data_IF_288233339858
#
_entry.id   IF_288233339858
#
_cell.length_a   1.000
_cell.length_b   1.000
_cell.length_c   1.000
_cell.angle_alpha   90.00
_cell.angle_beta   90.00
_cell.angle_gamma   90.00
#
_symmetry.space_group_name_H-M   'P 1'
#
loop_
_entity.id
_entity.type
_entity.pdbx_description
1 polymer ?
#
# COMPACT_ATOMS: atom_id res chain seq x y z
N UNK A 1 23.42 -38.79 -29.57
CA UNK A 1 23.80 -37.60 -29.26
C UNK A 1 22.32 -36.75 -29.62
N UNK A 2 21.97 -36.15 -31.22
CA UNK A 2 20.74 -35.90 -31.28
C UNK A 2 19.19 -36.09 -30.40
N UNK A 3 19.05 -36.98 -29.67
CA UNK A 3 18.11 -37.29 -29.09
C UNK A 3 17.82 -37.33 -27.78
N UNK A 4 19.43 -37.18 -27.06
CA UNK A 4 19.73 -36.17 -25.54
C UNK A 4 19.40 -34.89 -25.10
N UNK A 5 19.95 -34.34 -26.64
CA UNK A 5 19.56 -32.53 -26.75
C UNK A 5 18.50 -32.46 -26.74
N UNK A 6 17.64 -32.98 -27.22
CA UNK A 6 16.21 -32.56 -27.50
C UNK A 6 15.67 -32.90 -26.72
N UNK A 7 16.08 -33.58 -25.57
CA UNK A 7 15.20 -34.06 -24.13
C UNK A 7 15.54 -33.18 -23.69
N UNK A 8 17.04 -32.44 -23.19
CA UNK A 8 17.36 -31.40 -22.60
C UNK A 8 16.45 -30.02 -22.83
N UNK A 9 16.46 -30.21 -24.34
CA UNK A 9 15.97 -28.90 -24.58
C UNK A 9 14.27 -29.15 -24.06
N UNK A 10 13.57 -29.49 -24.36
CA UNK A 10 12.23 -29.72 -23.93
C UNK A 10 12.08 -29.39 -22.09
N UNK A 11 12.96 -30.23 -21.43
CA UNK A 11 13.57 -30.02 -19.61
C UNK A 11 13.56 -28.68 -19.66
N UNK A 12 14.63 -27.98 -20.39
CA UNK A 12 14.96 -26.28 -20.10
C UNK A 12 13.44 -25.57 -20.75
N UNK A 13 12.70 -26.44 -21.72
CA UNK A 13 11.92 -25.30 -21.87
C UNK A 13 10.56 -25.61 -20.86
N UNK A 14 10.27 -26.51 -20.38
CA UNK A 14 8.91 -27.00 -19.33
C UNK A 14 9.46 -25.96 -18.24
N UNK A 15 10.85 -26.12 -17.34
CA UNK A 15 11.62 -25.50 -16.74
C UNK A 15 11.20 -24.19 -16.34
N UNK A 16 11.59 -23.55 -17.84
CA UNK A 16 11.21 -22.00 -17.73
C UNK A 16 9.69 -21.39 -17.54
N UNK A 17 8.88 -22.48 -18.70
CA UNK A 17 7.68 -22.11 -18.15
C UNK A 17 6.89 -22.54 -17.37
N UNK A 18 7.60 -23.40 -16.26
CA UNK A 18 7.31 -23.21 -15.18
C UNK A 18 7.75 -22.19 -14.09
N UNK A 19 8.80 -21.95 -14.45
CA UNK A 19 9.35 -21.17 -13.38
C UNK A 19 8.65 -19.26 -14.35
N UNK A 20 8.52 -18.96 -15.02
CA UNK A 20 7.07 -18.47 -15.82
C UNK A 20 5.66 -18.02 -14.89
N UNK A 21 5.09 -19.21 -14.53
CA UNK A 21 3.91 -19.22 -13.43
C UNK A 21 4.16 -19.00 -12.11
N UNK A 22 4.91 -18.13 -11.68
CA UNK A 22 5.12 -17.23 -10.57
C UNK A 22 3.91 -16.26 -10.76
N UNK A 23 2.83 -16.85 -10.44
CA UNK A 23 1.61 -16.33 -10.13
C UNK A 23 2.05 -15.20 -9.22
N UNK A 24 2.45 -13.81 -9.70
CA UNK A 24 2.55 -12.78 -8.93
C UNK A 24 0.90 -11.93 -8.78
N UNK A 25 0.72 -12.12 -7.18
CA UNK A 25 -0.17 -11.86 -6.89
C UNK A 25 -0.98 -10.85 -7.34
N UNK A 26 -1.79 -10.48 -8.01
CA UNK A 26 -2.46 -9.48 -8.55
C UNK A 26 -2.39 -8.50 -7.43
N UNK A 27 -1.47 -7.25 -7.70
CA UNK A 27 -1.57 -6.18 -6.47
C UNK A 27 -2.98 -5.60 -6.72
N UNK A 28 -3.23 -5.28 -5.07
CA UNK A 28 -4.71 -4.65 -4.91
C UNK A 28 -4.27 -3.31 -5.22
N UNK A 29 -4.34 -2.44 -6.27
CA UNK A 29 -4.33 -1.35 -6.96
C UNK A 29 -5.07 -0.08 -6.06
N UNK A 30 -6.70 -0.11 -5.98
CA UNK A 30 -7.88 0.24 -5.76
C UNK A 30 -8.59 -0.03 -6.29
N UNK A 31 -9.95 1.08 -5.68
CA UNK A 31 -9.62 2.38 -4.90
C UNK A 31 -9.77 2.31 -4.24
N UNK A 32 -8.93 3.12 -3.03
CA UNK A 32 -8.53 3.39 -1.82
C UNK A 32 -8.72 4.49 -1.22
N UNK A 33 -8.86 4.75 -0.16
CA UNK A 33 -9.25 6.29 0.03
C UNK A 33 -7.59 6.84 0.96
N UNK A 34 -7.13 7.78 0.67
CA UNK A 34 -5.84 8.17 0.88
C UNK A 34 -5.51 9.12 1.79
N UNK A 35 -4.93 9.84 2.52
CA UNK A 35 -4.26 11.08 2.76
C UNK A 35 -2.76 11.12 3.10
N UNK A 36 -2.21 12.10 3.40
CA UNK A 36 -0.91 12.57 3.53
C UNK A 36 -0.53 13.48 5.09
N UNK A 37 0.10 13.14 5.73
CA UNK A 37 0.03 14.01 7.35
C UNK A 37 2.11 14.22 7.15
N UNK A 38 2.44 15.62 7.73
CA UNK A 38 4.17 15.56 8.03
C UNK A 38 3.99 14.63 8.92
N UNK A 39 5.44 13.88 8.52
CA UNK A 39 5.87 13.00 9.61
C UNK A 39 6.87 13.83 10.59
N UNK A 40 7.38 15.10 10.19
CA UNK A 40 8.36 15.94 11.08
C UNK A 40 9.85 15.79 10.19
N UNK A 41 10.64 16.76 10.55
CA UNK A 41 11.69 16.69 9.74
C UNK A 41 12.75 15.41 9.93
N UNK A 42 12.19 14.67 10.53
CA UNK A 42 12.92 13.14 9.96
C UNK A 42 11.61 11.94 9.53
N UNK A 43 12.03 11.68 8.87
CA UNK A 43 11.26 10.76 8.11
C UNK A 43 11.75 8.98 7.86
N UNK A 44 10.87 7.77 7.31
CA UNK A 44 11.35 6.90 7.08
C UNK A 44 10.96 5.98 9.03
N UNK A 45 11.44 4.95 8.86
CA UNK A 45 11.28 3.94 10.09
C UNK A 45 10.66 4.57 11.88
N UNK A 46 11.44 5.63 12.16
CA UNK A 46 11.18 6.17 13.68
C UNK A 46 9.73 6.86 13.30
N UNK A 47 9.17 7.14 12.33
CA UNK A 47 7.80 7.75 12.52
C UNK A 47 6.78 7.15 12.13
N UNK A 48 7.00 5.37 12.13
CA UNK A 48 5.97 4.13 12.12
C UNK A 48 5.19 4.22 13.15
N UNK A 49 5.50 4.27 14.27
CA UNK A 49 4.81 4.22 15.69
C UNK A 49 4.35 5.81 16.23
N UNK A 50 4.34 7.07 15.38
CA UNK A 50 4.14 8.34 15.46
C UNK A 50 2.61 8.45 15.02
N UNK A 51 1.56 8.50 15.83
CA UNK A 51 0.58 8.81 15.42
C UNK A 51 0.39 10.61 14.63
N UNK A 52 0.49 10.59 13.41
CA UNK A 52 0.65 12.01 12.29
C UNK A 52 -0.41 12.11 12.05
N UNK A 53 -1.64 11.26 11.79
CA UNK A 53 -3.02 11.69 11.57
C UNK A 53 -3.39 12.38 12.84
N UNK A 54 -3.33 12.33 13.88
CA UNK A 54 -3.64 13.23 15.46
C UNK A 54 -2.67 14.35 15.61
N UNK A 55 -1.84 13.89 15.29
CA UNK A 55 -0.56 15.05 14.96
C UNK A 55 -1.08 16.37 13.89
N UNK A 56 -1.36 15.59 13.10
CA UNK A 56 -1.98 16.99 11.85
C UNK A 56 -3.54 17.36 11.97
N UNK A 57 -4.27 16.76 12.41
CA UNK A 57 -5.59 16.97 13.20
C UNK A 57 -6.19 17.35 14.66
N UNK A 58 -4.53 17.57 15.09
CA UNK A 58 -5.05 18.62 16.67
C UNK A 58 -5.83 17.50 17.42
N UNK A 59 -5.81 15.51 16.89
CA UNK A 59 -5.83 15.04 17.81
C UNK A 59 -7.69 14.95 17.42
N UNK A 60 -8.38 15.07 16.56
CA UNK A 60 -9.38 14.59 16.20
C UNK A 60 -9.94 13.35 15.17
N UNK A 61 -8.64 13.34 14.46
CA UNK A 61 -8.75 11.85 13.84
C UNK A 61 -7.48 11.22 14.57
N UNK A 62 -7.21 10.00 14.59
CA UNK A 62 -6.04 9.20 14.86
C UNK A 62 -6.21 7.84 14.25
N UNK A 63 -4.86 7.28 14.17
CA UNK A 63 -4.60 6.22 13.76
C UNK A 63 -5.72 5.14 13.88
N UNK A 64 -5.88 4.47 15.48
CA UNK A 64 -6.77 3.99 15.97
C UNK A 64 -7.88 4.12 15.63
N UNK A 65 -8.44 5.36 15.80
CA UNK A 65 -9.74 5.74 15.61
C UNK A 65 -10.59 5.37 14.00
N UNK A 66 -9.20 5.08 12.77
CA UNK A 66 -9.17 5.38 11.66
C UNK A 66 -9.53 4.13 11.08
N UNK A 67 -8.63 2.93 12.13
CA UNK A 67 -8.47 1.33 11.84
C UNK A 67 -10.16 0.73 12.24
N UNK A 68 -10.83 0.95 13.36
CA UNK A 68 -11.73 0.98 14.20
C UNK A 68 -12.76 1.06 13.16
N UNK A 69 -12.88 2.45 13.19
CA UNK A 69 -14.33 3.25 12.36
C UNK A 69 -14.21 3.36 11.25
N UNK A 70 -13.14 3.39 10.58
CA UNK A 70 -12.93 3.63 8.91
C UNK A 70 -13.01 5.12 8.72
N UNK A 71 -13.14 5.38 7.32
CA UNK A 71 -12.98 6.99 7.21
C UNK A 71 -14.40 7.55 5.41
N UNK A 72 -14.70 8.24 5.63
CA UNK A 72 -15.21 8.74 4.86
C UNK A 72 -14.52 9.85 3.30
N UNK A 73 -14.91 9.83 2.03
CA UNK A 73 -14.18 10.79 0.72
C UNK A 73 -14.79 11.89 1.21
N UNK A 74 -14.04 12.77 1.19
CA UNK A 74 -14.12 14.12 1.44
C UNK A 74 -14.13 14.60 2.93
N UNK A 75 -13.95 13.23 3.73
CA UNK A 75 -13.45 13.64 5.59
C UNK A 75 -12.29 15.29 5.62
N UNK A 76 -11.74 15.44 6.42
CA UNK A 76 -10.89 16.62 6.92
C UNK A 76 -10.21 15.62 7.96
N UNK A 77 -9.00 15.83 7.47
CA UNK A 77 -7.83 15.49 8.61
C UNK A 77 -6.64 16.36 8.52
N UNK A 78 -6.82 17.79 9.27
CA UNK A 78 -6.14 18.72 9.23
C UNK A 78 -6.46 19.63 8.47
N UNK A 79 -5.31 20.07 7.07
CA UNK A 79 -6.42 21.02 6.24
C UNK A 79 -6.28 19.73 5.19
N UNK A 80 -5.87 19.02 5.07
CA UNK A 80 -6.33 17.41 3.94
C UNK A 80 -8.04 17.12 4.06
N UNK A 81 -8.13 16.73 2.81
CA UNK A 81 -9.37 15.93 2.59
C UNK A 81 -9.26 14.30 2.67
N UNK A 82 -10.09 13.13 3.10
CA UNK A 82 -9.43 11.91 2.67
C UNK A 82 -10.05 11.59 0.78
N UNK A 83 -9.18 11.29 0.26
CA UNK A 83 -9.38 11.10 -0.97
C UNK A 83 -8.85 9.78 -1.91
N UNK A 84 -10.14 9.53 -2.97
CA UNK A 84 -10.20 8.40 -3.83
C UNK A 84 -8.26 8.70 -4.60
N UNK A 85 -8.07 7.28 -4.45
CA UNK A 85 -7.18 7.34 -5.27
C UNK A 85 -7.03 5.86 -5.43
N UNK A 86 -6.03 5.43 -6.78
CA UNK A 86 -5.52 4.18 -7.66
C UNK A 86 -4.56 4.17 -7.66
N UNK A 87 -3.27 3.00 -7.15
CA UNK A 87 -1.73 3.24 -7.27
C UNK A 87 -1.78 2.41 -8.77
N UNK A 88 -0.67 2.84 -9.25
CA UNK A 88 -0.33 2.08 -10.00
C UNK A 88 0.32 0.62 -10.12
N UNK A 89 -0.37 -0.17 -10.94
CA UNK A 89 0.13 -1.65 -10.31
C UNK A 89 1.95 -1.89 -10.66
N UNK A 90 2.83 -1.08 -11.53
CA UNK A 90 4.18 -1.29 -11.44
C UNK A 90 4.68 -0.25 -11.26
N UNK A 91 6.31 -0.30 -11.06
CA UNK A 91 7.05 1.13 -10.75
C UNK A 91 7.40 1.36 -8.58
N UNK A 92 8.14 1.73 -8.87
CA UNK A 92 8.61 1.90 -7.20
C UNK A 92 8.29 3.25 -6.28
N UNK A 93 7.75 3.93 -7.15
CA UNK A 93 7.03 5.29 -6.59
C UNK A 93 5.94 5.61 -6.45
N UNK A 94 5.07 4.48 -6.56
CA UNK A 94 3.68 4.16 -7.23
C UNK A 94 2.84 5.26 -6.09
N UNK A 95 3.00 5.36 -4.83
CA UNK A 95 2.36 5.77 -4.12
C UNK A 95 2.75 7.37 -4.22
N UNK A 96 4.14 7.55 -3.88
CA UNK A 96 4.34 9.52 -4.23
C UNK A 96 3.11 10.01 -5.73
N UNK A 97 3.67 9.30 -6.89
CA UNK A 97 2.96 9.35 -8.15
C UNK A 97 1.47 9.77 -7.70
N UNK A 98 1.01 8.64 -7.51
CA UNK A 98 -0.60 8.69 -6.71
C UNK A 98 -1.24 10.28 -5.99
N UNK A 99 -0.10 10.33 -4.97
CA UNK A 99 -0.34 11.38 -4.22
C UNK A 99 -0.44 12.83 -5.04
N UNK A 100 0.49 13.27 -5.43
CA UNK A 100 0.13 14.39 -6.55
C UNK A 100 -0.88 14.47 -7.36
N UNK A 101 -1.28 12.81 -8.25
CA UNK A 101 -2.33 12.86 -9.24
C UNK A 101 -3.79 13.01 -8.38
N UNK A 102 -3.74 13.18 -7.06
CA UNK A 102 -4.78 13.07 -6.56
C UNK A 102 -4.74 15.17 -5.55
N UNK A 103 -3.89 15.43 -5.65
CA UNK A 103 -3.70 16.73 -5.25
C UNK A 103 -3.33 16.69 -3.43
N UNK A 104 -2.70 15.19 -2.95
CA UNK A 104 -2.20 15.29 -1.60
C UNK A 104 -0.95 15.44 -1.40
N UNK A 105 -0.14 15.85 -2.41
CA UNK A 105 1.21 16.32 -2.42
C UNK A 105 1.41 17.00 -3.69
N UNK A 106 3.07 17.30 -3.97
CA UNK A 106 3.59 17.96 -5.03
C UNK A 106 4.85 17.77 -5.06
N UNK A 107 5.37 17.45 -6.26
CA UNK A 107 6.73 17.15 -6.82
C UNK A 107 6.76 15.72 -5.86
N UNK A 108 8.33 15.90 -5.83
CA UNK A 108 8.85 14.43 -4.28
C UNK A 108 8.44 14.64 -2.97
N UNK A 109 7.68 13.72 -2.80
CA UNK A 109 7.13 13.89 -1.18
C UNK A 109 7.76 13.17 -0.19
N UNK A 110 8.30 14.17 0.24
CA UNK A 110 9.54 13.51 1.54
C UNK A 110 8.96 13.51 2.62
N UNK A 111 9.44 12.86 4.09
CA UNK A 111 9.14 13.54 5.32
C UNK A 111 8.08 13.46 5.48
N UNK A 112 6.72 13.03 4.74
CA UNK A 112 5.76 12.77 5.00
C UNK A 112 5.30 11.27 5.33
N UNK A 113 3.57 10.98 6.00
CA UNK A 113 3.70 9.85 6.28
C UNK A 113 2.07 9.69 5.52
N UNK A 114 2.30 8.26 4.66
CA UNK A 114 1.03 8.04 3.81
C UNK A 114 0.01 7.29 4.24
N UNK A 115 -1.43 7.71 4.43
CA UNK A 115 -2.26 6.64 4.84
C UNK A 115 -2.90 6.10 4.00
N UNK A 116 -3.49 4.80 4.00
CA UNK A 116 -4.35 4.05 3.16
C UNK A 116 -5.32 3.44 3.95
N UNK A 117 -7.18 3.12 3.44
CA UNK A 117 -8.04 2.52 3.56
C UNK A 117 -8.76 2.18 2.92
N UNK A 118 -9.05 0.69 3.23
CA UNK A 118 -9.80 -0.16 2.06
C UNK A 118 -10.71 -0.72 3.27
N UNK A 119 -11.77 -0.96 2.90
CA UNK A 119 -12.70 -2.01 3.51
C UNK A 119 -13.02 -3.32 2.23
N UNK A 120 -13.29 -4.20 2.74
CA UNK A 120 -12.82 -6.01 1.90
C UNK A 120 -14.04 -6.43 2.62
N UNK A 121 -14.53 -7.03 1.91
CA UNK A 121 -15.89 -7.83 2.05
C UNK A 121 -15.72 -9.21 2.29
N UNK A 122 -15.72 -9.60 3.56
CA UNK A 122 -14.73 -11.39 4.10
C UNK A 122 -15.55 -11.77 3.66
N UNK A 123 -17.07 -12.41 3.20
CA UNK A 123 -17.66 -12.98 2.57
C UNK A 123 -17.06 -13.48 0.83
N UNK A 124 -16.68 -12.30 0.85
CA UNK A 124 -15.52 -12.93 -0.58
C UNK A 124 -14.68 -13.97 -0.53
N UNK A 125 -13.81 -13.97 0.25
CA UNK A 125 -12.72 -15.09 0.58
C UNK A 125 -12.26 -15.10 1.76
N UNK A 126 -11.94 -15.84 2.46
CA UNK A 126 -11.46 -16.46 3.95
C UNK A 126 -9.89 -17.06 3.58
N UNK A 127 -9.03 -16.77 4.66
CA UNK A 127 -7.86 -17.97 4.26
C UNK A 127 -7.22 -17.28 3.82
N UNK A 128 -7.02 -16.10 3.02
CA UNK A 128 -5.97 -15.41 2.35
C UNK A 128 -4.74 -14.88 2.90
N UNK A 129 -3.61 -15.32 2.42
CA UNK A 129 -2.29 -14.16 2.95
C UNK A 129 -2.62 -12.86 2.18
N UNK A 130 -2.31 -12.25 3.06
CA UNK A 130 -2.35 -10.62 2.09
C UNK A 130 -0.83 -10.13 2.11
N UNK A 131 0.02 -10.08 1.42
CA UNK A 131 1.32 -9.14 1.48
C UNK A 131 1.06 -7.93 0.91
N UNK A 132 2.15 -7.09 1.96
CA UNK A 132 2.14 -5.49 1.83
C UNK A 132 4.08 -5.58 1.41
N UNK A 133 4.46 -4.32 1.42
CA UNK A 133 5.91 -4.00 1.42
C UNK A 133 5.99 -2.44 1.37
N UNK A 134 6.64 -1.59 1.34
CA UNK A 134 7.35 -0.56 1.52
C UNK A 134 8.49 -0.14 2.02
N UNK A 135 8.97 1.30 1.61
CA UNK A 135 10.73 1.21 1.34
C UNK A 135 10.28 3.03 1.63
N UNK A 136 10.51 3.60 3.36
CA UNK A 136 11.14 2.75 3.89
C UNK A 136 10.55 2.08 5.53
N UNK A 137 9.23 1.65 5.31
CA UNK A 137 8.48 1.28 6.86
C UNK A 137 7.10 1.65 6.52
N UNK A 138 6.31 0.40 7.25
CA UNK A 138 5.02 0.39 6.93
C UNK A 138 4.25 -0.15 8.32
N UNK A 139 3.14 0.47 8.71
CA UNK A 139 2.59 -0.36 9.79
C UNK A 139 0.92 -0.91 9.05
N UNK A 140 0.40 -1.74 9.71
CA UNK A 140 -0.86 -2.21 8.73
C UNK A 140 -1.65 -2.82 10.16
N UNK A 141 -3.40 -2.39 9.66
CA UNK A 141 -4.14 -2.28 10.60
C UNK A 141 -5.23 -3.44 10.14
N UNK A 142 -6.17 -4.16 10.76
CA UNK A 142 -6.93 -4.72 10.32
C UNK A 142 -8.62 -5.19 11.17
N UNK A 143 -9.08 -4.62 11.07
CA UNK A 143 -10.16 -4.54 11.60
C UNK A 143 -9.85 -4.22 13.00
N UNK A 144 -9.35 -3.07 13.00
CA UNK A 144 -8.78 -1.98 14.42
C UNK A 144 -7.66 -2.93 15.80
N UNK A 145 -6.75 -4.05 15.05
CA UNK A 145 -5.61 -4.42 15.42
C UNK A 145 -4.64 -3.98 14.19
N UNK A 146 -3.14 -3.84 15.02
CA UNK A 146 -1.74 -3.80 14.09
C UNK A 146 -1.45 -5.85 13.92
N UNK A 147 -1.05 -6.00 13.03
CA UNK A 147 -0.69 -7.43 12.41
C UNK A 147 0.70 -7.16 11.26
#
# INVERSE_FOLDING_TARGET
MKKHVTFLLICFAVVLAVASIGQAQKKITGPWLWMTTPAGPVGGAVMTDVDTLSKASGGSVTQEGVAKNGVKAGQACGKLNWTWGEIAATGGNNVNDLMVKIGLGKGDIDQTDSWAYIELDAAAKKGVTAKAGSDDSIKIWLNGKVV
#
